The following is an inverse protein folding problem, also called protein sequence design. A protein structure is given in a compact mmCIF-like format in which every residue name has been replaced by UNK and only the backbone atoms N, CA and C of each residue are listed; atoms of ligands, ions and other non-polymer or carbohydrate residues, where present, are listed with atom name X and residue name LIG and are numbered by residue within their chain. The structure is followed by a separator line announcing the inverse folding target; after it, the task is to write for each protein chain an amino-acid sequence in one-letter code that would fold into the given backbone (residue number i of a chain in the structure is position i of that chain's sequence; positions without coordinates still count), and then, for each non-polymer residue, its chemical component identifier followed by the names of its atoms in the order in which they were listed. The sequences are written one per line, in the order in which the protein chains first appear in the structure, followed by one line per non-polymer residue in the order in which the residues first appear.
data_IF_189740014640
#
_entry.id   IF_189740014640
#
_cell.length_a   1.000
_cell.length_b   1.000
_cell.length_c   1.000
_cell.angle_alpha   90.00
_cell.angle_beta   90.00
_cell.angle_gamma   90.00
#
_symmetry.space_group_name_H-M   'P 1'
#
loop_
_entity.id
_entity.type
_entity.pdbx_description
1 polymer ?
#
# COMPACT_ATOMS: atom_id res chain seq x y z
N UNK A 1 33.26 4.91 -9.64
CA UNK A 1 31.73 4.65 -9.52
C UNK A 1 31.67 5.92 -8.51
N UNK A 2 30.64 6.77 -8.28
CA UNK A 2 30.13 7.52 -7.48
C UNK A 2 29.20 6.68 -6.42
N UNK A 3 29.57 6.68 -5.16
CA UNK A 3 29.16 6.02 -4.34
C UNK A 3 27.43 6.50 -4.15
N UNK A 4 26.09 5.69 -4.25
CA UNK A 4 25.22 6.15 -4.77
C UNK A 4 24.53 6.57 -2.92
N UNK A 5 23.96 7.38 -2.64
CA UNK A 5 23.35 7.73 -1.33
C UNK A 5 22.05 6.72 -1.05
N UNK A 6 21.09 6.20 -1.49
CA UNK A 6 20.53 4.91 -1.80
C UNK A 6 20.79 3.99 -2.42
N UNK A 7 20.18 2.37 -2.08
CA UNK A 7 20.53 1.17 -3.05
C UNK A 7 19.09 1.25 -3.38
N UNK A 8 17.79 1.84 -2.42
CA UNK A 8 16.28 1.11 -3.37
C UNK A 8 15.61 2.56 -2.63
N UNK A 9 14.94 2.99 -3.62
CA UNK A 9 13.64 3.81 -3.37
C UNK A 9 12.17 3.18 -3.45
N UNK A 10 11.42 3.60 -2.04
CA UNK A 10 10.54 2.66 -1.67
C UNK A 10 9.31 3.40 -1.40
N UNK A 11 8.86 3.74 -2.85
CA UNK A 11 7.26 4.76 -2.41
C UNK A 11 5.56 3.78 -2.25
N UNK A 12 5.11 4.31 -1.23
CA UNK A 12 3.67 4.61 -2.00
C UNK A 12 3.24 4.62 -2.99
N UNK A 13 1.88 4.56 -3.02
CA UNK A 13 1.63 5.07 -4.61
C UNK A 13 0.11 6.46 -4.53
N UNK A 14 -0.84 6.00 -3.49
CA UNK A 14 -1.62 7.15 -3.36
C UNK A 14 -1.51 7.93 -2.48
N UNK A 15 -1.62 9.37 -3.12
CA UNK A 15 -1.60 10.63 -2.18
C UNK A 15 0.24 10.90 -2.03
N UNK A 16 0.70 9.71 -2.57
CA UNK A 16 2.42 9.79 -2.92
C UNK A 16 3.19 9.73 -4.29
N UNK A 17 3.14 8.54 -4.55
CA UNK A 17 3.64 8.65 -6.02
C UNK A 17 2.68 9.02 -7.00
N UNK A 18 1.36 8.71 -6.84
CA UNK A 18 0.46 8.91 -7.98
C UNK A 18 0.27 10.92 -7.40
N UNK A 19 0.10 11.61 -9.12
CA UNK A 19 -0.71 12.70 -8.79
C UNK A 19 -2.44 12.95 -8.25
N UNK A 20 -2.94 14.17 -8.28
CA UNK A 20 -4.07 14.27 -7.57
C UNK A 20 -5.32 13.51 -8.70
N UNK A 21 -5.20 12.82 -9.71
CA UNK A 21 -5.67 12.30 -10.67
C UNK A 21 -5.73 10.29 -10.85
N UNK A 22 -4.28 10.30 -9.40
CA UNK A 22 -4.44 9.12 -9.35
C UNK A 22 -3.25 8.09 -10.60
N UNK A 23 -2.55 9.06 -11.62
CA UNK A 23 -1.61 8.44 -12.36
C UNK A 23 -0.22 8.81 -11.87
N UNK A 24 0.67 8.14 -12.66
CA UNK A 24 2.14 8.72 -12.73
C UNK A 24 2.12 9.58 -13.84
N UNK A 25 2.97 10.50 -13.09
CA UNK A 25 3.51 11.72 -13.88
C UNK A 25 4.75 11.09 -14.70
N UNK A 26 4.75 12.21 -15.91
CA UNK A 26 6.30 11.91 -16.79
C UNK A 26 7.50 12.04 -16.35
N UNK A 27 7.28 13.03 -15.78
CA UNK A 27 8.64 13.35 -14.76
C UNK A 27 9.16 12.49 -13.63
N UNK A 28 8.01 12.02 -13.28
CA UNK A 28 8.04 10.49 -12.25
C UNK A 28 8.75 9.37 -13.26
N UNK A 29 7.97 9.44 -14.13
CA UNK A 29 8.36 7.85 -14.73
C UNK A 29 9.88 8.46 -15.52
N UNK A 30 10.24 9.39 -15.77
CA UNK A 30 11.62 9.54 -16.08
C UNK A 30 12.49 9.44 -14.97
N UNK A 31 12.50 9.97 -13.97
CA UNK A 31 13.06 9.68 -13.00
C UNK A 31 13.56 8.76 -12.15
N UNK A 32 12.49 7.49 -12.03
CA UNK A 32 12.26 6.48 -11.71
C UNK A 32 12.97 5.79 -12.79
N UNK A 33 13.29 5.78 -13.96
CA UNK A 33 13.84 5.01 -15.16
C UNK A 33 15.65 5.20 -15.08
N UNK A 34 15.70 6.66 -15.27
CA UNK A 34 16.99 6.91 -14.84
C UNK A 34 17.74 6.59 -13.08
N UNK A 35 16.94 6.60 -12.22
CA UNK A 35 17.66 5.80 -10.89
C UNK A 35 17.74 4.20 -11.06
N UNK A 36 16.96 3.43 -11.85
CA UNK A 36 17.52 2.06 -12.14
C UNK A 36 18.35 1.88 -13.17
N UNK A 37 18.60 3.26 -13.75
CA UNK A 37 19.84 3.31 -15.04
C UNK A 37 21.09 2.96 -14.07
N UNK A 38 20.64 4.13 -12.89
CA UNK A 38 22.53 4.05 -11.46
C UNK A 38 22.42 3.04 -10.94
N UNK A 39 21.20 1.84 -11.29
CA UNK A 39 21.47 0.49 -10.24
C UNK A 39 20.44 0.86 -9.29
N UNK A 40 19.54 1.61 -8.73
CA UNK A 40 19.03 1.70 -8.09
C UNK A 40 17.84 1.04 -8.16
N UNK A 41 17.20 0.09 -6.78
CA UNK A 41 16.20 -0.46 -6.86
C UNK A 41 14.55 -0.17 -6.88
N UNK A 42 13.62 0.30 -7.44
CA UNK A 42 12.68 0.78 -7.54
C UNK A 42 11.57 -0.82 -6.43
N UNK A 43 10.88 0.20 -5.29
CA UNK A 43 9.90 -0.93 -5.16
C UNK A 43 8.50 0.10 -4.46
N UNK A 44 7.45 -0.38 -5.08
CA UNK A 44 6.60 0.07 -4.47
C UNK A 44 5.34 -0.27 -3.41
N UNK A 45 4.85 -0.13 -2.82
CA UNK A 45 4.50 -0.62 -1.48
C UNK A 45 3.43 0.06 -1.61
N UNK A 46 2.08 -0.56 -1.37
CA UNK A 46 0.27 -0.27 -1.95
C UNK A 46 -0.32 -0.67 -1.00
N UNK A 47 -1.50 -0.41 -0.59
CA UNK A 47 -2.58 -1.16 -0.12
C UNK A 47 -3.34 -1.72 -1.32
N UNK A 48 -3.16 -1.07 -2.62
CA UNK A 48 -3.83 -2.11 -3.77
C UNK A 48 -3.49 -3.36 -3.76
N UNK A 49 -4.18 -4.28 -4.96
CA UNK A 49 -4.23 -5.39 -5.40
C UNK A 49 -2.86 -5.60 -6.49
N UNK A 50 -2.44 -6.19 -6.61
CA UNK A 50 -1.34 -6.99 -7.44
C UNK A 50 -1.47 -6.57 -9.14
N UNK A 51 -3.25 -6.34 -9.47
CA UNK A 51 -3.53 -6.55 -10.82
C UNK A 51 -3.58 -4.65 -11.31
N UNK A 52 -3.50 -4.61 -9.95
CA UNK A 52 -3.96 -2.58 -10.49
C UNK A 52 -2.98 -2.21 -10.47
N UNK A 53 -1.75 -2.66 -9.61
CA UNK A 53 -0.59 -1.90 -9.63
C UNK A 53 0.38 -2.48 -10.72
N UNK A 54 -0.14 -3.65 -11.84
CA UNK A 54 1.03 -4.08 -12.82
C UNK A 54 0.60 -2.95 -14.25
N UNK A 55 -0.68 -2.43 -14.21
CA UNK A 55 -0.65 -1.30 -15.21
C UNK A 55 0.20 -0.17 -14.67
N UNK A 56 0.55 0.26 -13.58
CA UNK A 56 1.12 1.51 -13.30
C UNK A 56 2.41 0.87 -13.61
N UNK A 57 3.01 -0.21 -13.53
CA UNK A 57 4.71 -0.68 -13.22
C UNK A 57 4.61 -0.90 -15.17
N UNK A 58 3.87 -0.93 -15.94
CA UNK A 58 4.06 -1.21 -16.90
C UNK A 58 4.10 0.03 -17.76
N UNK A 59 4.21 1.19 -17.31
CA UNK A 59 4.30 2.75 -17.54
C UNK A 59 5.44 3.26 -16.83
N UNK A 60 6.56 2.39 -16.41
CA UNK A 60 7.77 2.84 -15.59
C UNK A 60 8.55 2.25 -16.13
N UNK A 61 9.16 1.55 -16.83
CA UNK A 61 9.87 1.19 -18.01
C UNK A 61 10.79 0.00 -17.19
N UNK A 62 10.97 -0.25 -15.77
CA UNK A 62 11.64 -0.51 -14.65
C UNK A 62 11.50 -1.76 -14.52
N UNK A 63 12.59 -2.83 -15.11
CA UNK A 63 12.92 -4.07 -15.25
C UNK A 63 13.18 -4.83 -14.08
N UNK A 64 13.27 -3.99 -13.17
CA UNK A 64 13.95 -4.82 -11.62
C UNK A 64 12.84 -4.79 -10.60
N UNK A 65 11.58 -3.38 -11.15
CA UNK A 65 11.10 -3.18 -9.92
C UNK A 65 10.50 -4.20 -9.05
N UNK A 66 9.69 -4.13 -8.15
CA UNK A 66 9.17 -5.08 -6.82
C UNK A 66 8.08 -4.22 -6.89
N UNK A 67 6.86 -5.54 -6.44
CA UNK A 67 5.61 -4.63 -5.62
C UNK A 67 5.48 -5.38 -4.43
N UNK A 68 4.90 -4.35 -3.52
CA UNK A 68 4.49 -4.56 -2.17
C UNK A 68 3.21 -4.35 -2.44
N UNK A 69 2.31 -5.19 -2.57
CA UNK A 69 0.51 -4.89 -2.11
C UNK A 69 -0.12 -5.30 -1.37
N UNK A 70 -1.22 -5.31 -1.08
CA UNK A 70 -1.93 -5.30 -0.13
C UNK A 70 -1.56 -5.16 1.62
N UNK A 71 -0.64 -3.97 1.29
CA UNK A 71 -0.03 -3.43 2.52
C UNK A 71 0.85 -4.70 3.40
N UNK A 72 1.65 -5.26 2.10
CA UNK A 72 2.34 -5.87 2.57
C UNK A 72 2.10 -7.29 2.64
N UNK A 73 0.50 -7.95 2.55
CA UNK A 73 0.20 -9.02 2.54
C UNK A 73 1.05 -10.05 1.34
N UNK A 74 1.71 -9.33 0.22
CA UNK A 74 2.37 -10.13 -1.26
C UNK A 74 3.33 -9.47 -1.35
N UNK A 75 4.46 -9.86 -2.00
CA UNK A 75 5.59 -9.51 -2.55
C UNK A 75 5.93 -10.22 -4.09
N UNK A 76 5.99 -9.10 -5.12
CA UNK A 76 5.57 -9.74 -6.44
C UNK A 76 6.76 -8.96 -7.26
N UNK A 77 7.50 -9.89 -8.07
CA UNK A 77 8.27 -9.28 -9.10
C UNK A 77 7.35 -8.63 -10.33
N UNK A 78 7.90 -8.04 -11.32
CA UNK A 78 7.11 -7.49 -12.40
C UNK A 78 6.61 -8.53 -13.07
N UNK A 79 7.31 -9.56 -13.08
CA UNK A 79 6.87 -11.04 -13.80
C UNK A 79 5.52 -11.37 -13.55
N UNK A 80 5.30 -10.37 -12.00
CA UNK A 80 4.32 -11.51 -11.07
C UNK A 80 4.09 -12.69 -10.13
N UNK A 81 5.37 -12.99 -10.48
CA UNK A 81 6.18 -14.57 -8.96
C UNK A 81 5.84 -13.87 -7.85
N UNK A 82 5.37 -14.75 -7.55
CA UNK A 82 5.30 -14.61 -5.84
C UNK A 82 6.52 -15.06 -5.15
N UNK A 83 7.04 -13.67 -4.46
CA UNK A 83 8.58 -13.70 -3.59
C UNK A 83 7.82 -13.93 -2.07
N UNK A 84 6.70 -13.04 -1.56
CA UNK A 84 6.42 -13.36 -0.39
C UNK A 84 4.45 -13.17 -0.17
N UNK A 85 4.34 -13.91 0.96
CA UNK A 85 2.79 -14.29 0.67
C UNK A 85 2.42 -14.17 2.70
N UNK A 86 2.06 -13.46 2.84
CA UNK A 86 1.26 -13.65 4.61
C UNK A 86 -0.08 -13.35 4.37
N UNK A 87 -0.76 -14.02 3.94
CA UNK A 87 -2.56 -14.33 4.25
C UNK A 87 -3.10 -14.16 5.41
N UNK A 88 -4.16 -13.73 5.86
CA UNK A 88 -5.07 -14.25 6.85
C UNK A 88 -5.45 -15.68 6.73
N UNK A 89 -5.21 -15.95 8.34
CA UNK A 89 -5.63 -17.68 8.61
C UNK A 89 -7.07 -17.59 8.00
N UNK A 90 -8.01 -18.34 7.63
CA UNK A 90 -9.04 -18.59 7.20
C UNK A 90 -10.74 -18.60 7.68
N UNK A 91 -9.82 -19.07 9.25
CA UNK A 91 -11.11 -18.88 10.41
C UNK A 91 -11.44 -17.61 10.47
N UNK A 92 -10.43 -16.59 10.99
CA UNK A 92 -10.49 -15.50 11.04
C UNK A 92 -11.17 -14.28 10.19
N UNK A 93 -10.58 -15.03 8.82
CA UNK A 93 -11.79 -14.16 7.43
C UNK A 93 -12.89 -14.68 7.91
N UNK A 94 -13.15 -15.77 7.73
CA UNK A 94 -14.90 -16.69 8.30
C UNK A 94 -15.57 -15.49 9.61
N UNK A 95 -15.12 -15.26 10.54
CA UNK A 95 -14.96 -14.54 11.77
C UNK A 95 -15.56 -13.35 11.33
N UNK A 96 -14.61 -12.62 11.19
CA UNK A 96 -14.70 -11.30 10.16
C UNK A 96 -15.72 -11.18 9.22
N UNK A 97 -16.47 -11.59 8.35
CA UNK A 97 -17.34 -12.01 7.49
C UNK A 97 -18.86 -12.07 8.23
N UNK A 98 -19.00 -12.46 9.11
CA UNK A 98 -19.80 -12.32 10.48
C UNK A 98 -20.28 -11.38 11.26
N UNK A 99 -19.15 -10.62 11.55
CA UNK A 99 -19.32 -9.34 12.73
C UNK A 99 -20.07 -8.63 12.34
N UNK A 100 -21.12 -8.10 13.09
CA UNK A 100 -22.30 -7.00 12.87
C UNK A 100 -21.54 -5.49 12.83
N UNK A 101 -22.09 -4.94 11.87
CA UNK A 101 -21.91 -3.58 11.74
C UNK A 101 -23.44 -3.08 10.64
N UNK A 102 -23.06 -2.14 10.67
CA UNK A 102 -24.33 -1.24 9.77
C UNK A 102 -24.44 -1.73 8.50
N UNK A 103 -24.58 -2.63 7.88
CA UNK A 103 -24.35 -2.69 6.24
C UNK A 103 -24.81 -1.82 5.44
N UNK A 104 -25.77 -0.69 5.42
CA UNK A 104 -26.52 0.71 4.95
C UNK A 104 -25.17 1.35 5.05
N UNK A 105 -24.14 1.36 5.88
CA UNK A 105 -23.36 2.47 5.53
C UNK A 105 -21.97 2.00 5.59
N UNK A 106 -21.62 0.82 6.00
CA UNK A 106 -20.13 0.30 5.70
C UNK A 106 -20.77 -0.94 4.76
N UNK A 107 -19.89 -0.55 3.77
CA UNK A 107 -19.48 -1.99 2.92
C UNK A 107 -18.13 -2.51 2.87
N UNK A 108 -18.19 -4.29 3.56
CA UNK A 108 -17.31 -5.22 3.60
C UNK A 108 -16.42 -5.58 2.09
N UNK A 109 -15.51 -5.75 2.33
CA UNK A 109 -14.52 -5.98 0.93
C UNK A 109 -13.81 -6.98 1.32
N UNK A 110 -12.98 -7.98 0.60
CA UNK A 110 -11.75 -8.93 0.58
C UNK A 110 -10.75 -8.83 -0.56
N UNK A 111 -9.55 -8.56 -0.56
CA UNK A 111 -9.06 -8.85 -1.76
C UNK A 111 -8.15 -10.75 -1.46
N UNK A 112 -8.54 -11.46 -2.84
CA UNK A 112 -8.36 -12.48 -2.04
C UNK A 112 -8.11 -13.30 -3.66
N UNK A 113 -6.96 -14.41 -3.50
CA UNK A 113 -6.22 -14.48 -4.72
C UNK A 113 -6.16 -13.87 -6.19
N UNK A 114 -6.18 -12.57 -6.21
CA UNK A 114 -6.07 -11.69 -6.98
C UNK A 114 -7.58 -11.01 -7.12
N UNK A 115 -8.22 -11.14 -6.77
CA UNK A 115 -9.95 -11.08 -7.14
C UNK A 115 -9.96 -9.91 -5.72
N UNK A 116 -10.96 -9.58 -6.11
CA UNK A 116 -11.50 -8.05 -5.24
C UNK A 116 -13.32 -8.72 -5.22
N UNK A 117 -13.56 -8.51 -3.92
CA UNK A 117 -14.90 -9.79 -3.03
C UNK A 117 -15.81 -8.33 -2.46
N UNK A 118 -17.09 -8.02 -3.03
CA UNK A 118 -17.63 -6.83 -1.99
C UNK A 118 -19.57 -7.44 -1.63
N UNK A 119 -19.79 -7.22 -0.51
CA UNK A 119 -20.87 -7.49 -0.18
C UNK A 119 -22.34 -6.73 -1.32
N UNK A 120 -22.05 -5.83 -1.42
CA UNK A 120 -22.73 -4.68 -2.23
C UNK A 120 -22.24 -3.80 -3.37
N UNK A 121 -23.15 -4.08 -4.19
CA UNK A 121 -22.52 -2.93 -5.40
C UNK A 121 -22.34 -1.38 -5.16
N UNK A 122 -21.41 -0.86 -5.17
CA UNK A 122 -20.80 0.74 -4.87
C UNK A 122 -19.94 1.21 -6.19
N UNK A 123 -20.76 1.18 -6.85
CA UNK A 123 -20.09 2.09 -8.40
C UNK A 123 -19.34 3.37 -8.71
N UNK A 124 -18.99 3.61 -7.54
CA UNK A 124 -18.19 4.97 -7.12
C UNK A 124 -16.83 4.42 -6.96
N UNK A 125 -16.38 3.10 -6.57
CA UNK A 125 -15.39 2.52 -6.00
C UNK A 125 -14.64 1.97 -7.70
N UNK A 126 -15.29 1.37 -8.54
CA UNK A 126 -14.77 0.97 -9.75
C UNK A 126 -13.83 2.38 -10.63
N UNK A 127 -14.24 3.83 -10.24
CA UNK A 127 -13.82 4.95 -10.35
C UNK A 127 -12.12 4.81 -10.23
N UNK A 128 -11.82 4.48 -8.93
CA UNK A 128 -10.44 4.55 -8.32
C UNK A 128 -9.46 3.31 -9.24
N UNK A 129 -10.10 2.22 -9.89
CA UNK A 129 -9.47 0.98 -10.87
C UNK A 129 -9.91 1.43 -11.85
N UNK A 130 -10.40 2.56 -12.81
CA UNK A 130 -10.41 2.44 -14.03
C UNK A 130 -9.41 2.45 -15.23
N UNK A 131 -8.46 2.66 -14.96
CA UNK A 131 -6.93 2.91 -16.11
C UNK A 131 -6.83 1.07 -15.80
N UNK A 132 -6.63 0.03 -14.33
CA UNK A 132 -6.36 -1.02 -14.24
C UNK A 132 -7.40 -2.09 -15.06
N UNK A 133 -9.05 -1.72 -15.02
CA UNK A 133 -10.28 -2.71 -15.07
C UNK A 133 -10.21 -3.65 -14.07
N UNK A 134 -9.12 -3.34 -13.36
CA UNK A 134 -9.34 -4.02 -11.75
C UNK A 134 -10.96 -3.96 -11.26
N UNK A 135 -11.62 -5.23 -11.48
CA UNK A 135 -13.31 -4.81 -10.89
C UNK A 135 -13.69 -5.60 -10.18
N UNK A 136 -14.65 -5.70 -9.10
CA UNK A 136 -15.24 -6.23 -8.09
C UNK A 136 -16.43 -6.92 -8.49
N UNK A 137 -16.72 -8.12 -7.91
CA UNK A 137 -17.25 -9.19 -7.97
C UNK A 137 -18.30 -9.19 -6.68
N UNK A 138 -19.43 -9.05 -6.64
CA UNK A 138 -20.68 -8.79 -5.85
C UNK A 138 -21.04 -10.26 -5.29
N UNK A 139 -20.15 -10.44 -4.20
CA UNK A 139 -20.76 -11.70 -3.20
C UNK A 139 -21.77 -11.97 -2.05
N UNK A 140 -22.10 -13.16 -1.74
CA UNK A 140 -22.70 -13.30 -0.32
C UNK A 140 -21.76 -13.81 0.66
N UNK A 141 -20.83 -13.17 1.57
CA UNK A 141 -19.74 -13.60 2.12
C UNK A 141 -20.65 -14.39 3.44
N UNK A 142 -21.79 -14.75 3.37
CA UNK A 142 -22.35 -15.85 4.53
C UNK A 142 -21.75 -17.62 3.44
N UNK A 143 -21.12 -17.46 2.12
CA UNK A 143 -21.12 -18.57 1.47
C UNK A 143 -19.60 -18.76 0.91
N UNK A 144 -18.70 -17.07 0.96
CA UNK A 144 -17.95 -17.11 0.24
C UNK A 144 -16.69 -17.70 1.32
N UNK A 145 -15.52 -18.23 0.60
CA UNK A 145 -14.27 -18.74 1.38
C UNK A 145 -13.57 -17.64 1.92
N UNK A 146 -12.69 -18.32 3.27
CA UNK A 146 -11.40 -17.13 4.07
C UNK A 146 -10.37 -17.39 3.18
N UNK A 147 -10.35 -19.11 2.14
CA UNK A 147 -8.37 -19.03 2.05
C UNK A 147 -8.25 -17.79 1.23
N UNK A 148 -6.82 -17.93 1.16
CA UNK A 148 -6.13 -17.16 -0.06
C UNK A 148 -6.06 -15.79 0.20
N UNK A 149 -7.24 -15.32 1.67
CA UNK A 149 -7.40 -13.53 1.67
C UNK A 149 -6.32 -13.08 2.15
N UNK A 150 -5.84 -11.36 1.38
CA UNK A 150 -4.48 -10.94 1.62
C UNK A 150 -5.17 -9.82 2.61
N UNK A 151 -6.16 -9.36 2.82
CA UNK A 151 -6.98 -8.62 3.49
C UNK A 151 -8.24 -8.68 3.28
N UNK A 152 -9.06 -8.34 4.72
CA UNK A 152 -10.86 -7.91 5.08
C UNK A 152 -10.48 -6.41 5.08
N UNK A 153 -11.43 -5.72 4.34
CA UNK A 153 -11.24 -4.28 4.27
C UNK A 153 -13.11 -3.53 4.75
N UNK A 154 -12.93 -2.24 5.10
CA UNK A 154 -14.58 -1.72 5.70
C UNK A 154 -14.26 -0.33 4.82
N UNK A 155 -15.12 0.00 4.29
CA UNK A 155 -15.55 1.70 3.61
C UNK A 155 -16.67 2.17 3.93
N UNK A 156 -16.82 2.97 4.60
CA UNK A 156 -17.91 3.69 4.81
C UNK A 156 -17.96 5.51 4.44
N UNK A 157 -18.75 5.62 4.02
CA UNK A 157 -18.95 7.16 3.44
C UNK A 157 -18.14 8.44 4.38
N UNK A 158 -19.02 8.25 5.75
CA UNK A 158 -18.45 9.02 6.80
C UNK A 158 -17.56 8.09 7.58
N UNK A 159 -16.49 8.75 8.23
CA UNK A 159 -15.49 8.42 8.76
C UNK A 159 -15.68 7.74 10.49
N UNK A 160 -16.26 8.37 10.70
CA UNK A 160 -17.37 8.26 12.01
C UNK A 160 -18.11 6.69 11.88
N UNK A 161 -18.29 6.30 10.47
CA UNK A 161 -19.15 4.83 10.91
C UNK A 161 -18.63 3.85 10.79
N UNK A 162 -17.37 4.11 10.95
CA UNK A 162 -15.75 3.10 11.16
C UNK A 162 -15.57 3.25 13.00
N UNK A 163 -15.62 4.13 13.69
CA UNK A 163 -15.22 4.12 15.20
C UNK A 163 -15.75 3.09 15.94
N UNK A 164 -17.38 2.42 16.16
CA UNK A 164 -17.70 1.78 16.63
C UNK A 164 -16.85 0.30 15.80
N UNK A 165 -16.66 0.16 15.10
CA UNK A 165 -16.50 -0.97 13.75
C UNK A 165 -14.74 -1.22 14.35
N UNK A 166 -14.02 -0.23 14.82
CA UNK A 166 -12.24 0.01 14.98
C UNK A 166 -13.03 -0.91 15.98
N UNK A 167 -13.11 -0.39 17.10
CA UNK A 167 -13.29 -0.68 18.61
C UNK A 167 -13.36 -2.09 18.71
N UNK A 168 -14.06 -2.50 17.99
CA UNK A 168 -15.30 -3.84 17.78
C UNK A 168 -13.75 -4.80 17.79
N UNK A 169 -13.51 -4.34 16.46
CA UNK A 169 -12.27 -5.29 15.56
C UNK A 169 -10.71 -5.01 16.28
N UNK A 170 -10.30 -4.37 17.09
CA UNK A 170 -9.61 -4.14 17.68
C UNK A 170 -9.30 -5.30 18.91
N UNK A 171 -10.48 -5.29 19.44
CA UNK A 171 -10.85 -5.98 21.04
C UNK A 171 -10.89 -7.05 20.94
N UNK A 172 -11.55 -7.76 19.78
CA UNK A 172 -11.49 -9.05 19.25
C UNK A 172 -10.48 -9.99 18.41
N UNK A 173 -9.90 -9.15 17.83
CA UNK A 173 -8.93 -9.22 17.06
C UNK A 173 -7.85 -8.60 16.85
N UNK A 174 -7.56 -7.55 17.41
CA UNK A 174 -6.56 -7.08 17.93
C UNK A 174 -4.75 -7.43 17.80
N UNK A 175 -4.86 -8.62 18.75
CA UNK A 175 -3.92 -10.01 19.32
C UNK A 175 -3.65 -11.01 17.82
N UNK A 176 -4.38 -11.02 16.95
CA UNK A 176 -4.37 -11.99 15.81
C UNK A 176 -4.00 -11.15 14.32
N UNK A 177 -3.99 -9.78 14.36
CA UNK A 177 -4.46 -9.02 12.90
C UNK A 177 -3.74 -8.14 13.15
N UNK A 178 -2.85 -7.10 11.99
CA UNK A 178 -2.94 -5.58 12.00
C UNK A 178 -3.84 -5.09 11.62
N UNK A 179 -4.65 -3.72 12.40
CA UNK A 179 -5.43 -3.33 11.92
C UNK A 179 -4.94 -1.51 11.86
N UNK A 180 -4.87 -1.10 10.62
CA UNK A 180 -4.70 -0.09 10.12
C UNK A 180 -6.25 0.89 9.18
N UNK A 181 -5.55 1.99 9.28
CA UNK A 181 -6.06 2.87 7.92
C UNK A 181 -5.14 3.07 7.10
N UNK A 182 -6.14 3.00 6.47
CA UNK A 182 -5.05 3.34 4.48
C UNK A 182 -6.02 4.61 3.76
N UNK A 183 -6.86 4.72 3.75
CA UNK A 183 -7.41 6.79 4.15
C UNK A 183 -8.75 6.53 5.50
N UNK A 184 -8.84 7.49 5.66
CA UNK A 184 -9.87 8.03 6.43
C UNK A 184 -11.62 7.15 6.10
N UNK A 185 -11.57 6.75 5.57
CA UNK A 185 -12.94 5.86 5.03
C UNK A 185 -12.46 4.79 5.17
N UNK A 186 -11.52 3.99 5.08
CA UNK A 186 -10.80 2.80 4.84
C UNK A 186 -10.14 2.04 5.62
N UNK A 187 -10.78 1.07 6.32
CA UNK A 187 -10.18 0.26 7.53
C UNK A 187 -10.00 -1.00 7.30
N UNK A 188 -8.68 -1.33 7.35
CA UNK A 188 -8.43 -3.05 7.02
C UNK A 188 -7.80 -3.50 7.66
N UNK A 189 -7.96 -4.90 7.94
CA UNK A 189 -7.32 -5.76 8.35
C UNK A 189 -6.90 -6.87 7.71
N UNK A 190 -5.48 -7.30 8.24
CA UNK A 190 -4.45 -8.08 7.21
C UNK A 190 -4.01 -8.88 8.68
N UNK A 191 -3.09 -10.09 8.51
CA UNK A 191 -2.54 -11.18 9.05
C UNK A 191 -1.74 -10.47 10.37
N UNK A 192 -1.40 -10.73 11.26
CA UNK A 192 -0.37 -10.66 12.32
C UNK A 192 0.74 -9.86 11.38
N UNK A 193 1.44 -8.85 11.82
CA UNK A 193 2.46 -8.24 11.42
C UNK A 193 2.85 -8.01 9.83
N UNK A 194 1.80 -8.03 9.34
CA UNK A 194 1.26 -7.11 7.59
C UNK A 194 1.44 -5.89 8.22
N UNK A 195 2.82 -5.34 7.38
CA UNK A 195 2.85 -4.12 7.60
C UNK A 195 3.86 -3.75 5.90
N UNK A 196 4.11 -2.78 5.54
CA UNK A 196 4.72 -2.63 4.27
C UNK A 196 6.09 -2.80 4.54
N UNK A 197 6.39 -2.31 5.78
CA UNK A 197 7.92 -2.33 6.67
C UNK A 197 8.26 -3.62 6.75
N UNK A 198 7.22 -4.77 7.42
CA UNK A 198 7.46 -6.05 7.51
C UNK A 198 8.35 -6.67 6.06
N UNK A 199 7.05 -6.57 4.73
CA UNK A 199 7.40 -6.97 3.39
C UNK A 199 8.66 -6.64 2.77
N UNK A 200 8.90 -5.18 3.26
CA UNK A 200 10.38 -4.61 2.77
C UNK A 200 11.13 -5.20 3.46
N UNK A 201 11.10 -5.70 4.81
CA UNK A 201 12.20 -6.41 5.88
C UNK A 201 12.62 -7.45 5.17
N UNK A 202 11.47 -8.74 4.69
CA UNK A 202 11.32 -9.79 4.30
C UNK A 202 12.36 -9.57 2.67
N UNK A 203 11.84 -8.63 1.70
CA UNK A 203 12.46 -8.70 0.91
C UNK A 203 13.40 -8.44 1.07
N UNK A 204 14.37 -7.65 1.60
CA UNK A 204 15.46 -7.44 1.46
C UNK A 204 16.65 -8.75 2.24
N UNK A 205 16.18 -9.10 2.88
CA UNK A 205 16.77 -10.51 3.12
C UNK A 205 17.48 -11.35 2.29
N UNK A 206 17.30 -11.23 0.67
CA UNK A 206 17.52 -11.83 0.18
C UNK A 206 18.57 -10.82 -0.80
N UNK A 207 18.75 -9.62 -0.96
CA UNK A 207 19.56 -8.48 -1.28
C UNK A 207 21.12 -8.38 -0.32
N UNK A 208 21.95 -7.74 -1.34
CA UNK A 208 23.21 -7.24 -0.81
C UNK A 208 23.22 -6.01 0.09
N UNK A 209 21.99 -5.28 0.41
CA UNK A 209 21.50 -4.07 1.81
C UNK A 209 20.64 -4.20 1.74
N UNK A 210 20.51 -3.69 3.30
CA UNK A 210 19.20 -3.76 4.11
C UNK A 210 18.47 -2.14 4.19
N UNK A 211 17.23 -2.26 5.06
CA UNK A 211 16.52 -1.09 5.41
C UNK A 211 17.53 0.65 5.47
N UNK A 212 18.43 0.66 5.96
CA UNK A 212 19.67 1.44 6.08
C UNK A 212 20.10 2.03 4.90
N UNK A 213 20.02 1.36 3.90
CA UNK A 213 20.05 1.92 2.29
C UNK A 213 18.98 1.99 1.72
N UNK A 214 17.66 2.06 2.17
CA UNK A 214 16.74 2.53 1.82
C UNK A 214 16.28 3.95 1.89
N UNK A 215 15.51 4.84 0.91
CA UNK A 215 15.24 6.21 0.73
C UNK A 215 13.50 5.80 0.49
N UNK A 216 12.31 6.51 1.43
CA UNK A 216 11.01 6.05 1.43
C UNK A 216 10.02 6.99 1.75
N UNK A 217 9.38 6.89 0.97
CA UNK A 217 8.03 8.45 1.04
C UNK A 217 6.77 7.46 1.35
N UNK A 218 5.81 8.58 1.96
CA UNK A 218 4.52 7.87 2.36
C UNK A 218 3.51 9.07 2.74
N UNK A 219 2.31 8.51 2.78
CA UNK A 219 0.94 9.84 3.17
C UNK A 219 0.21 9.74 4.15
N UNK A 220 -0.13 7.57 4.42
CA UNK A 220 -0.91 7.01 5.03
C UNK A 220 -0.50 6.69 6.43
N UNK A 221 -1.72 6.16 7.47
CA UNK A 221 -0.94 5.43 8.80
C UNK A 221 -0.34 4.22 8.34
N UNK A 222 -0.94 3.15 7.51
CA UNK A 222 -0.10 2.19 6.70
C UNK A 222 1.49 2.24 6.23
N UNK A 223 1.84 3.66 6.38
CA UNK A 223 3.52 3.96 5.68
C UNK A 223 4.14 3.52 6.94
N UNK A 224 3.91 4.07 8.22
CA UNK A 224 4.37 4.22 9.46
C UNK A 224 5.92 3.68 10.08
N UNK A 225 5.57 2.21 9.85
CA UNK A 225 6.96 1.27 9.89
C UNK A 225 7.73 1.24 8.20
N UNK A 226 7.15 1.40 7.47
CA UNK A 226 8.08 1.43 6.24
C UNK A 226 8.86 3.14 6.66
N UNK A 227 8.21 4.13 6.98
CA UNK A 227 9.30 5.22 6.96
C UNK A 227 9.76 5.16 7.99
N UNK A 228 9.49 4.66 9.04
CA UNK A 228 10.55 4.73 10.13
C UNK A 228 11.52 3.95 10.71
N UNK A 229 11.74 2.45 9.76
CA UNK A 229 12.43 1.30 9.30
C UNK A 229 13.45 1.62 8.49
N UNK A 230 13.17 2.95 7.68
CA UNK A 230 14.21 2.63 6.65
C UNK A 230 15.50 3.74 7.21
N UNK A 231 16.67 4.13 6.48
CA UNK A 231 17.66 5.08 6.08
C UNK A 231 16.90 6.28 6.21
N UNK A 232 15.92 6.59 5.50
CA UNK A 232 15.22 7.70 5.61
C UNK A 232 13.72 7.96 5.04
N UNK A 233 13.05 8.41 5.56
CA UNK A 233 11.63 8.32 5.66
C UNK A 233 11.25 9.98 5.57
N UNK A 234 10.39 10.23 4.27
CA UNK A 234 9.79 10.96 4.15
C UNK A 234 8.43 11.18 4.06
N UNK A 235 7.80 12.13 4.62
CA UNK A 235 6.22 12.46 4.55
C UNK A 235 5.84 13.65 3.61
N UNK A 236 4.65 13.15 2.82
CA UNK A 236 4.06 13.97 1.93
C UNK A 236 3.22 14.78 2.68
N UNK A 237 3.15 16.58 2.02
CA UNK A 237 2.52 17.23 2.69
C UNK A 237 1.08 17.48 2.74
N UNK A 238 0.37 16.59 1.74
CA UNK A 238 -0.48 15.78 1.77
C UNK A 238 -0.88 14.90 3.10
N UNK A 239 0.16 14.69 3.68
CA UNK A 239 -0.32 13.27 4.65
C UNK A 239 -1.22 13.05 5.79
N UNK A 240 -2.00 11.96 5.91
CA UNK A 240 -2.73 12.12 6.93
C UNK A 240 -2.12 12.43 8.47
N UNK A 241 -2.77 13.02 8.87
CA UNK A 241 -2.48 13.64 10.72
C UNK A 241 -1.98 12.56 11.58
N UNK A 242 -2.29 11.34 11.33
CA UNK A 242 -2.31 10.20 11.90
C UNK A 242 -0.53 9.88 11.53
N UNK A 243 -0.55 9.86 10.44
CA UNK A 243 1.03 9.68 10.02
C UNK A 243 1.77 10.94 10.61
N UNK A 244 1.33 11.80 10.25
CA UNK A 244 2.40 13.04 11.18
C UNK A 244 2.71 13.08 12.83
N UNK A 245 1.60 12.38 13.45
CA UNK A 245 1.04 12.28 14.43
C UNK A 245 2.28 11.30 14.86
N UNK A 246 2.22 9.98 14.29
CA UNK A 246 2.81 8.95 14.70
C UNK A 246 4.43 8.78 14.38
N UNK A 247 4.98 10.09 13.51
CA UNK A 247 6.11 10.52 12.81
C UNK A 247 6.56 11.58 12.72
N UNK A 248 6.46 12.44 14.01
CA UNK A 248 7.00 13.76 14.21
C UNK A 248 8.38 13.94 13.54
N UNK A 249 9.32 13.55 13.87
CA UNK A 249 10.27 13.44 13.46
C UNK A 249 10.95 13.67 11.97
N UNK A 250 10.18 13.18 11.07
CA UNK A 250 10.30 12.61 10.19
C UNK A 250 10.16 14.28 9.01
N UNK A 251 11.13 14.45 8.00
CA UNK A 251 10.81 15.88 7.28
C UNK A 251 9.67 15.64 5.90
N UNK A 252 8.82 16.21 6.07
CA UNK A 252 7.93 16.73 5.09
C UNK A 252 8.66 17.23 3.93
N UNK A 253 8.26 16.48 2.80
CA UNK A 253 8.22 17.01 1.19
C UNK A 253 6.83 17.81 0.81
N UNK A 254 6.98 18.16 -0.30
CA UNK A 254 6.22 18.88 -1.12
C UNK A 254 5.04 18.30 -1.19
N UNK A 255 3.79 18.49 -2.41
CA UNK A 255 2.29 17.67 -2.19
C UNK A 255 2.15 16.57 -3.54
N UNK A 256 1.80 15.51 -3.74
CA UNK A 256 1.59 14.46 -4.53
C UNK A 256 1.38 14.92 -5.99
N UNK A 257 0.79 16.28 -5.88
CA UNK A 257 0.17 16.68 -7.13
C UNK A 257 1.27 17.29 -7.63
N UNK A 258 1.97 17.54 -7.50
CA UNK A 258 3.72 18.64 -8.11
C UNK A 258 4.40 17.76 -7.96
N UNK A 259 4.58 16.43 -7.98
CA UNK A 259 5.14 15.31 -8.16
C UNK A 259 6.79 15.40 -7.38
N UNK A 260 6.27 15.54 -5.94
CA UNK A 260 7.42 16.40 -5.41
C UNK A 260 8.14 14.87 -4.70
N UNK A 261 7.88 13.34 -5.00
CA UNK A 261 8.96 12.44 -4.75
C UNK A 261 9.80 12.83 -5.75
N UNK A 262 9.54 12.36 -7.20
CA UNK A 262 10.22 13.13 -8.21
C UNK A 262 10.97 13.89 -8.25
N UNK A 263 10.52 14.97 -7.94
CA UNK A 263 11.88 16.06 -7.77
C UNK A 263 12.90 15.61 -6.56
N UNK A 264 12.49 15.44 -5.31
CA UNK A 264 12.90 15.35 -4.67
C UNK A 264 13.84 14.16 -4.78
N UNK A 265 13.87 13.43 -5.28
CA UNK A 265 14.61 12.20 -5.80
C UNK A 265 16.00 12.82 -6.77
N UNK A 266 15.55 13.86 -7.78
CA UNK A 266 15.97 14.27 -8.68
C UNK A 266 17.52 15.23 -7.69
N UNK A 267 16.85 16.14 -6.93
CA UNK A 267 17.75 16.33 -6.02
C UNK A 267 19.07 15.62 -5.03
N UNK A 268 18.60 14.45 -4.47
CA UNK A 268 19.34 13.61 -3.69
C UNK A 268 20.07 12.89 -4.53
N UNK A 269 19.62 12.23 -5.91
CA UNK A 269 20.36 11.85 -7.16
C UNK A 269 21.32 12.83 -7.71
N UNK A 270 21.37 13.73 -7.58
CA UNK A 270 21.58 14.81 -8.84
C UNK A 270 21.73 14.41 -10.27
N UNK A 271 20.02 14.05 -10.48
CA UNK A 271 19.72 14.09 -11.85
C UNK A 271 19.39 15.23 -12.29
N UNK A 272 19.17 15.40 -13.77
CA UNK A 272 18.88 16.62 -14.07
C UNK A 272 18.22 16.27 -15.31
#
# INVERSE_FOLDING_TARGET
MQQLPFKAVVSDLDGTLLNANHVIGDFTIEILNKLEQKGVDIILATGRNHTDVSSILGKIGAERAVMITSNGARVRDLKGNLIYSNSLPEEIVLELYKIPFDRTKICINTYQDDGWFINTDVPELAKYHKDSGFMYEVVDFTKHHGRGTEKVFFIAHDPKDLIELEDYLRTHFGDKTTIVYSAVTCLEVMNKNVSKGDALAHLLENRNYGLKDCIAFGDGQNDVEMLSWVGKGYVMANADSRLKEACPELEEIGFNKDEAVAKHLADIFGIK
#
